data_IF_068935477489
#
_entry.id   IF_068935477489
#
_cell.length_a   1.000
_cell.length_b   1.000
_cell.length_c   1.000
_cell.angle_alpha   90.00
_cell.angle_beta   90.00
_cell.angle_gamma   90.00
#
_symmetry.space_group_name_H-M   'P 1'
#
loop_
_entity.id
_entity.type
_entity.pdbx_description
1 polymer ?
#
# COMPACT_ATOMS: atom_id res chain seq x y z
N UNK A 1 -16.27 22.40 -19.14
CA UNK A 1 -15.72 22.93 -18.15
C UNK A 1 -14.26 23.55 -18.39
N UNK A 2 -13.90 24.50 -17.55
CA UNK A 2 -12.45 24.94 -17.43
C UNK A 2 -11.68 24.70 -16.17
N UNK A 3 -10.67 23.76 -16.60
CA UNK A 3 -9.65 23.84 -15.36
C UNK A 3 -8.42 23.86 -15.39
N UNK A 4 -8.61 25.03 -14.54
CA UNK A 4 -6.66 26.07 -13.99
C UNK A 4 -6.01 25.12 -13.19
N UNK A 5 -4.89 24.49 -13.49
CA UNK A 5 -3.68 23.98 -12.87
C UNK A 5 -2.97 24.95 -12.00
N UNK A 6 -2.50 24.76 -10.69
CA UNK A 6 -1.55 25.62 -10.22
C UNK A 6 -0.49 24.39 -9.50
N UNK A 7 0.68 24.09 -10.18
CA UNK A 7 1.30 23.63 -9.08
C UNK A 7 2.28 24.20 -7.98
N UNK A 8 2.46 23.82 -6.86
CA UNK A 8 3.15 24.57 -6.18
C UNK A 8 4.82 23.80 -6.03
N UNK A 9 5.35 24.73 -6.71
CA UNK A 9 7.07 23.49 -6.83
C UNK A 9 8.24 24.56 -7.57
N UNK A 10 9.57 24.95 -7.12
CA UNK A 10 10.55 25.45 -7.69
C UNK A 10 11.30 25.05 -8.23
N UNK A 11 11.23 25.40 -9.28
CA UNK A 11 12.52 24.62 -10.16
C UNK A 11 13.59 26.00 -10.80
N UNK A 12 14.80 24.95 -10.73
CA UNK A 12 16.00 25.73 -11.05
C UNK A 12 16.20 25.90 -12.62
N UNK A 13 16.95 26.45 -13.14
CA UNK A 13 17.29 27.54 -14.75
C UNK A 13 17.64 25.92 -15.77
N UNK A 14 16.87 25.43 -16.81
CA UNK A 14 17.17 24.55 -17.54
C UNK A 14 15.93 23.45 -17.25
N UNK A 15 15.52 23.33 -15.92
CA UNK A 15 14.12 22.84 -15.72
C UNK A 15 12.79 23.68 -16.70
N UNK A 16 11.81 22.16 -16.86
CA UNK A 16 10.94 22.62 -16.98
C UNK A 16 9.18 21.52 -16.93
N UNK A 17 8.02 22.24 -16.25
CA UNK A 17 7.04 21.10 -15.90
C UNK A 17 6.19 21.20 -17.12
N UNK A 18 5.22 19.96 -16.88
CA UNK A 18 4.51 19.38 -17.66
C UNK A 18 3.55 18.68 -17.13
N UNK A 19 2.40 18.43 -17.75
CA UNK A 19 1.20 17.99 -16.66
C UNK A 19 0.40 16.99 -18.04
N UNK A 20 0.63 15.46 -17.28
CA UNK A 20 -0.24 14.23 -18.22
C UNK A 20 -1.15 13.73 -17.72
N UNK A 21 -2.44 12.98 -18.64
CA UNK A 21 -3.53 13.08 -18.17
C UNK A 21 -4.26 12.27 -19.09
N UNK A 22 -5.25 11.72 -18.49
CA UNK A 22 -6.34 10.58 -19.71
C UNK A 22 -7.39 11.04 -20.36
N UNK A 23 -7.36 12.61 -20.82
CA UNK A 23 -7.69 13.40 -22.03
C UNK A 23 -7.05 14.20 -23.03
N UNK A 24 -7.20 13.96 -23.93
CA UNK A 24 -6.57 14.28 -25.08
C UNK A 24 -5.64 15.68 -24.30
N UNK A 25 -6.44 16.56 -24.30
CA UNK A 25 -5.77 18.35 -24.21
C UNK A 25 -4.61 17.58 -22.74
N UNK A 26 -4.52 16.76 -22.03
CA UNK A 26 -3.29 16.05 -21.27
C UNK A 26 -2.51 14.83 -22.41
N UNK A 27 -2.67 14.52 -23.55
CA UNK A 27 -1.85 13.74 -24.25
C UNK A 27 -2.00 12.14 -23.88
N UNK A 28 -2.93 12.19 -23.03
CA UNK A 28 -4.11 10.56 -22.74
C UNK A 28 -2.91 9.55 -22.18
N UNK A 29 -2.53 10.05 -21.41
CA UNK A 29 -1.49 9.52 -20.20
C UNK A 29 -0.21 9.23 -21.08
N UNK A 30 0.25 9.84 -22.04
CA UNK A 30 1.98 9.54 -23.11
C UNK A 30 2.21 10.68 -22.56
N UNK A 31 3.45 10.52 -21.58
CA UNK A 31 4.24 11.82 -21.35
C UNK A 31 4.79 12.67 -22.70
N UNK A 32 5.04 11.98 -23.76
CA UNK A 32 5.31 12.45 -24.58
C UNK A 32 4.39 13.35 -25.51
N UNK A 33 3.02 13.49 -25.23
CA UNK A 33 2.24 14.47 -25.76
C UNK A 33 2.38 15.45 -24.43
N UNK A 34 2.34 15.53 -23.40
CA UNK A 34 2.40 15.91 -21.73
C UNK A 34 2.13 17.55 -22.05
N UNK A 35 1.43 18.58 -21.67
CA UNK A 35 1.12 19.45 -21.63
C UNK A 35 2.30 20.48 -21.33
N UNK A 36 2.92 21.64 -21.47
CA UNK A 36 3.72 22.12 -21.01
C UNK A 36 2.87 23.12 -20.02
N UNK A 37 3.58 23.33 -18.95
CA UNK A 37 3.26 24.33 -17.71
C UNK A 37 4.12 25.49 -18.04
N UNK A 38 3.19 26.57 -17.72
CA UNK A 38 4.08 28.12 -17.67
C UNK A 38 4.66 28.41 -16.35
N UNK A 39 5.57 28.67 -16.02
CA UNK A 39 6.06 29.63 -14.98
C UNK A 39 5.48 30.55 -14.62
N UNK A 40 4.73 31.02 -13.60
CA UNK A 40 4.62 31.96 -12.96
C UNK A 40 4.97 32.64 -12.07
N UNK A 41 5.65 32.09 -11.07
CA UNK A 41 6.24 32.83 -9.77
C UNK A 41 7.30 31.54 -9.17
N UNK A 42 7.80 32.09 -8.48
CA UNK A 42 8.70 31.17 -7.41
C UNK A 42 7.85 29.69 -6.91
N UNK A 43 7.26 30.37 -6.22
CA UNK A 43 6.32 29.32 -5.68
C UNK A 43 5.02 28.86 -6.86
N UNK A 44 4.80 28.81 -8.21
CA UNK A 44 3.78 28.44 -8.74
C UNK A 44 4.28 28.24 -10.46
N UNK A 45 3.75 26.98 -11.23
CA UNK A 45 3.56 26.86 -12.48
C UNK A 45 1.89 26.47 -12.57
N UNK A 46 1.82 27.02 -13.73
CA UNK A 46 0.29 27.10 -14.12
C UNK A 46 -0.26 26.51 -15.62
N UNK A 47 -1.25 25.62 -15.79
CA UNK A 47 -1.68 25.38 -16.98
C UNK A 47 -3.39 25.26 -17.12
N UNK A 48 -3.78 25.64 -18.39
CA UNK A 48 -5.71 25.43 -18.21
C UNK A 48 -5.54 24.70 -19.30
N UNK A 49 -6.82 24.15 -19.63
CA UNK A 49 -7.42 23.08 -20.42
C UNK A 49 -8.65 23.59 -20.27
N UNK A 50 -9.67 23.27 -21.42
CA UNK A 50 -11.27 22.79 -21.44
C UNK A 50 -11.76 21.54 -21.79
N UNK A 51 -11.76 20.96 -20.75
CA UNK A 51 -12.56 19.41 -21.20
C UNK A 51 -14.09 19.68 -21.75
N UNK A 52 -14.08 18.85 -23.06
CA UNK A 52 -15.71 19.01 -24.04
C UNK A 52 -16.26 18.25 -22.66
N UNK A 53 -17.47 18.18 -23.41
CA UNK A 53 -18.80 18.04 -22.82
C UNK A 53 -19.28 16.70 -22.65
N UNK A 54 -18.30 16.02 -23.78
CA UNK A 54 -18.61 14.53 -23.90
C UNK A 54 -17.36 13.78 -23.07
N UNK A 55 -16.43 14.60 -22.31
CA UNK A 55 -15.18 13.84 -21.05
C UNK A 55 -16.66 12.76 -19.93
N UNK A 56 -16.29 11.70 -19.78
CA UNK A 56 -17.44 11.13 -19.00
C UNK A 56 -16.67 10.33 -17.91
N UNK A 57 -15.81 10.34 -18.00
CA UNK A 57 -14.72 9.71 -16.45
C UNK A 57 -14.57 10.72 -15.57
N UNK A 58 -13.71 10.10 -14.86
CA UNK A 58 -13.02 10.76 -13.49
C UNK A 58 -11.54 11.68 -14.33
N UNK A 59 -10.89 12.61 -14.25
CA UNK A 59 -9.78 13.15 -14.40
C UNK A 59 -8.75 12.82 -13.74
N UNK A 60 -8.04 11.73 -14.11
CA UNK A 60 -6.64 10.96 -13.84
C UNK A 60 -5.54 12.40 -14.34
N UNK A 61 -4.64 12.71 -13.38
CA UNK A 61 -3.44 13.18 -14.07
C UNK A 61 -2.42 13.18 -12.97
N UNK A 62 -0.99 13.21 -14.12
CA UNK A 62 0.34 13.40 -12.82
C UNK A 62 1.39 14.84 -13.66
N UNK A 63 1.91 15.74 -12.90
CA UNK A 63 2.86 15.89 -13.42
C UNK A 63 4.10 15.71 -13.31
N UNK A 64 5.09 15.81 -14.21
CA UNK A 64 5.89 15.61 -15.03
C UNK A 64 7.55 16.45 -15.39
N UNK A 65 8.57 16.36 -14.55
CA UNK A 65 9.58 17.74 -14.34
C UNK A 65 10.72 17.13 -15.75
N UNK A 66 10.84 17.97 -16.59
CA UNK A 66 11.96 17.83 -17.34
C UNK A 66 13.01 18.39 -16.63
N UNK A 67 14.38 17.42 -16.10
CA UNK A 67 15.55 18.13 -15.82
C UNK A 67 16.53 18.87 -17.01
N UNK A 68 17.42 19.49 -16.66
CA UNK A 68 18.61 20.23 -16.90
C UNK A 68 19.24 19.51 -18.18
N UNK A 69 19.29 17.96 -17.83
CA UNK A 69 20.18 16.86 -18.69
C UNK A 69 19.08 16.31 -19.62
N UNK A 70 17.60 16.76 -19.43
CA UNK A 70 16.85 16.02 -20.59
C UNK A 70 15.60 15.34 -19.87
N UNK A 71 16.17 14.80 -18.42
CA UNK A 71 15.54 13.82 -17.93
C UNK A 71 14.14 13.56 -17.58
N UNK A 72 13.30 12.85 -17.57
CA UNK A 72 11.57 12.74 -17.41
C UNK A 72 11.51 12.44 -16.03
N UNK A 73 10.80 13.07 -14.52
CA UNK A 73 10.73 12.80 -13.64
C UNK A 73 9.50 12.73 -13.66
N UNK A 74 8.32 11.99 -13.09
CA UNK A 74 7.02 11.88 -13.09
C UNK A 74 6.88 12.08 -11.47
N UNK A 75 5.93 12.65 -10.69
CA UNK A 75 5.48 12.66 -9.40
C UNK A 75 5.25 11.31 -9.22
N UNK A 76 5.19 11.30 -7.72
CA UNK A 76 5.00 9.98 -7.23
C UNK A 76 2.99 9.74 -6.90
N UNK A 77 2.67 8.49 -7.38
CA UNK A 77 1.37 8.09 -7.01
C UNK A 77 0.18 8.24 -8.22
N UNK A 78 -0.96 7.80 -8.21
CA UNK A 78 -1.77 7.72 -9.08
C UNK A 78 -3.16 8.54 -8.40
N UNK A 79 -2.92 9.05 -7.42
CA UNK A 79 -4.44 9.39 -6.53
C UNK A 79 -4.58 10.78 -6.44
N UNK A 80 -4.41 11.36 -7.88
CA UNK A 80 -4.46 12.70 -8.27
C UNK A 80 -5.72 12.61 -9.65
N UNK A 81 -7.49 12.61 -8.58
CA UNK A 81 -8.20 12.31 -9.30
C UNK A 81 -9.42 13.62 -8.94
N UNK A 82 -10.08 13.85 -10.21
CA UNK A 82 -11.00 15.00 -9.76
C UNK A 82 -12.49 14.38 -10.69
N UNK A 83 -13.25 14.15 -9.92
CA UNK A 83 -14.90 13.58 -10.00
C UNK A 83 -15.31 14.95 -10.85
N UNK A 84 -15.08 14.73 -12.09
CA UNK A 84 -15.32 15.75 -12.81
C UNK A 84 -17.29 16.03 -13.22
N UNK A 85 -17.38 14.55 -13.11
CA UNK A 85 -18.90 14.17 -13.60
C UNK A 85 -19.84 14.80 -11.93
N UNK A 86 -19.20 14.74 -11.50
CA UNK A 86 -19.95 15.23 -9.36
C UNK A 86 -19.67 16.96 -9.28
N UNK A 87 -19.37 17.55 -10.46
CA UNK A 87 -18.91 19.24 -10.42
C UNK A 87 -19.89 20.12 -11.15
N UNK A 88 -20.36 20.72 -10.60
CA UNK A 88 -21.09 21.34 -11.33
C UNK A 88 -20.96 22.91 -11.85
N UNK A 89 -19.90 22.99 -11.24
CA UNK A 89 -18.65 24.72 -11.30
C UNK A 89 -18.68 24.30 -13.07
N UNK A 90 -18.81 25.51 -13.66
CA UNK A 90 -18.13 25.86 -14.88
C UNK A 90 -16.57 25.86 -14.83
N UNK A 91 -16.08 26.66 -13.73
CA UNK A 91 -14.26 26.69 -13.61
C UNK A 91 -13.98 25.80 -12.34
N UNK A 92 -13.51 25.28 -12.52
CA UNK A 92 -12.35 24.58 -11.22
C UNK A 92 -10.91 24.91 -11.34
N UNK A 93 -10.39 25.19 -10.16
CA UNK A 93 -8.75 26.09 -9.97
C UNK A 93 -8.19 24.41 -9.21
N UNK A 94 -7.49 23.75 -9.55
CA UNK A 94 -6.78 23.26 -8.94
C UNK A 94 -5.12 23.74 -8.09
N UNK A 95 -5.01 23.27 -6.90
CA UNK A 95 -3.95 24.15 -6.68
C UNK A 95 -3.27 22.77 -6.01
N UNK A 96 -2.12 22.02 -6.64
CA UNK A 96 -1.25 21.20 -6.08
C UNK A 96 0.24 21.55 -5.58
N UNK A 97 0.00 20.64 -4.98
CA UNK A 97 1.53 20.28 -4.14
C UNK A 97 2.67 19.38 -4.73
N UNK A 98 3.65 19.25 -5.57
CA UNK A 98 4.53 18.07 -5.83
C UNK A 98 4.43 17.09 -4.74
N UNK A 99 4.21 15.90 -5.46
CA UNK A 99 4.66 14.64 -4.54
C UNK A 99 6.31 13.80 -4.99
N UNK A 100 7.22 14.33 -4.40
CA UNK A 100 8.51 13.57 -4.69
C UNK A 100 8.52 11.77 -4.35
N UNK A 101 8.93 11.28 -5.16
CA UNK A 101 8.88 9.35 -4.87
C UNK A 101 9.86 9.16 -3.60
N UNK A 102 10.70 10.15 -3.14
CA UNK A 102 11.73 9.94 -2.01
C UNK A 102 10.88 10.54 -0.64
N UNK A 103 9.92 11.31 -0.96
CA UNK A 103 8.83 11.27 0.36
C UNK A 103 8.66 10.33 1.77
N UNK A 104 9.23 10.32 2.73
CA UNK A 104 8.69 9.07 3.93
C UNK A 104 8.10 8.64 3.78
N UNK A 105 6.75 9.83 3.64
CA UNK A 105 5.30 9.18 4.03
C UNK A 105 4.65 8.43 3.05
N UNK A 106 5.16 8.20 1.79
CA UNK A 106 4.74 7.91 0.63
C UNK A 106 4.76 6.24 0.95
N UNK A 107 5.67 5.84 1.73
CA UNK A 107 6.33 4.19 2.46
C UNK A 107 4.73 4.06 2.93
N UNK A 108 3.86 4.68 3.70
CA UNK A 108 2.98 4.34 4.62
C UNK A 108 1.63 3.96 3.84
N UNK A 109 1.53 4.49 2.30
CA UNK A 109 0.70 4.32 1.59
C UNK A 109 1.13 2.88 0.50
N UNK A 110 1.87 2.16 0.76
CA UNK A 110 2.64 1.36 0.57
C UNK A 110 1.19 0.05 0.67
N UNK A 111 1.48 -1.11 0.06
CA UNK A 111 0.29 -2.18 0.83
C UNK A 111 0.85 -3.01 2.05
N UNK A 112 1.90 -3.09 2.58
CA UNK A 112 2.27 -3.76 3.73
C UNK A 112 1.35 -2.93 5.26
N UNK A 113 1.62 -1.41 4.63
CA UNK A 113 1.34 -0.28 5.68
C UNK A 113 -0.39 -0.24 5.34
N UNK A 114 -0.91 0.18 4.32
CA UNK A 114 -2.17 0.56 4.44
C UNK A 114 -2.99 -0.72 4.71
N UNK A 115 -2.58 -1.89 4.42
CA UNK A 115 -3.91 -3.14 4.50
C UNK A 115 -3.51 -3.85 5.87
N UNK A 116 -1.90 -3.69 6.35
CA UNK A 116 -1.39 -4.65 7.38
C UNK A 116 -1.25 -4.16 8.87
N UNK A 117 -0.66 -2.91 8.56
CA UNK A 117 0.31 -2.55 9.69
C UNK A 117 -0.26 -1.17 10.40
N UNK A 118 -0.45 -0.39 9.47
CA UNK A 118 -1.11 0.64 10.08
C UNK A 118 -2.70 0.22 10.68
N UNK A 119 -3.64 0.83 12.01
CA UNK A 119 -4.80 0.73 12.05
C UNK A 119 -5.71 1.54 11.09
N UNK A 120 -6.88 0.41 10.94
CA UNK A 120 -7.98 1.21 9.93
C UNK A 120 -8.14 2.70 10.92
N UNK A 121 -8.57 3.97 10.38
CA UNK A 121 -8.43 5.07 10.99
C UNK A 121 -10.17 5.12 10.39
N UNK A 122 -11.45 5.89 11.15
CA UNK A 122 -12.42 5.67 11.65
C UNK A 122 -12.54 7.32 10.98
N UNK A 123 -13.72 7.24 9.73
CA UNK A 123 -14.23 8.55 9.19
C UNK A 123 -14.95 9.37 10.47
N UNK A 124 -14.10 10.44 10.20
CA UNK A 124 -15.31 11.82 10.97
C UNK A 124 -16.59 11.89 10.78
N UNK A 125 -17.58 12.12 10.91
CA UNK A 125 -18.58 12.92 9.94
C UNK A 125 -18.63 14.50 9.90
N UNK A 126 -18.47 14.53 8.09
CA UNK A 126 -18.18 15.69 7.54
C UNK A 126 -19.14 16.56 7.48
N UNK A 127 -18.98 17.74 8.18
CA UNK A 127 -20.01 19.17 7.53
C UNK A 127 -20.73 19.09 6.54
N UNK A 128 -21.51 18.75 6.14
CA UNK A 128 -22.54 18.80 4.79
C UNK A 128 -22.51 20.77 4.87
N UNK A 129 -22.33 21.13 3.40
CA UNK A 129 -22.69 22.32 2.88
C UNK A 129 -23.31 22.14 1.87
N UNK A 130 -24.79 22.99 1.38
CA UNK A 130 -25.62 22.93 0.21
C UNK A 130 -24.96 23.21 -0.59
N UNK A 131 -24.06 24.23 -0.52
CA UNK A 131 -22.85 25.04 -1.78
C UNK A 131 -21.78 24.62 -1.36
N UNK A 132 -20.29 24.04 -2.23
CA UNK A 132 -19.30 23.81 -2.08
C UNK A 132 -18.62 24.88 -2.92
N UNK A 133 -17.74 25.90 -2.26
CA UNK A 133 -16.70 26.53 -3.04
C UNK A 133 -15.63 26.37 -3.17
N UNK A 134 -14.71 24.80 -2.14
CA UNK A 134 -13.60 24.77 -1.93
C UNK A 134 -13.59 23.31 -1.43
N UNK A 135 -12.55 22.55 -1.72
CA UNK A 135 -12.53 21.09 -1.09
C UNK A 135 -10.56 21.32 -0.24
N UNK A 136 -10.34 21.05 0.81
CA UNK A 136 -9.01 21.03 0.46
C UNK A 136 -8.34 19.96 1.29
N UNK A 137 -7.70 18.75 0.47
CA UNK A 137 -7.27 17.83 0.71
C UNK A 137 -5.54 18.13 1.11
N UNK A 138 -5.55 17.11 1.95
CA UNK A 138 -4.44 16.35 2.74
C UNK A 138 -4.32 15.05 2.76
N UNK A 139 -2.77 14.50 2.98
CA UNK A 139 -2.11 13.63 3.62
C UNK A 139 -1.89 13.23 4.93
N UNK A 140 -2.01 12.84 5.92
CA UNK A 140 -1.51 12.26 6.99
C UNK A 140 -1.59 10.74 7.81
N UNK A 141 -0.38 9.93 6.94
CA UNK A 141 -0.93 8.30 7.19
C UNK A 141 -0.65 8.10 8.87
N UNK A 142 0.03 8.28 9.10
CA UNK A 142 0.00 8.37 10.65
C UNK A 142 -0.21 8.73 11.84
N UNK A 143 -1.68 9.39 11.73
CA UNK A 143 -2.71 9.41 12.95
C UNK A 143 -3.13 8.05 13.58
N UNK A 144 -3.19 7.99 14.60
CA UNK A 144 -3.67 6.74 15.46
C UNK A 144 -4.93 7.14 15.42
N UNK A 145 -5.40 5.98 16.54
CA UNK A 145 -6.48 5.04 16.23
C UNK A 145 -7.84 5.74 16.17
N UNK A 146 -8.03 7.08 16.96
CA UNK A 146 -8.77 8.14 17.17
C UNK A 146 -8.66 10.03 16.99
N UNK A 147 -7.33 9.84 16.13
CA UNK A 147 -7.03 11.15 16.02
C UNK A 147 -7.56 10.95 13.95
N UNK A 148 -7.96 12.49 14.15
CA UNK A 148 -8.07 12.74 12.47
C UNK A 148 -7.57 13.98 12.33
N UNK A 149 -7.42 14.20 11.37
CA UNK A 149 -6.98 15.72 10.76
C UNK A 149 -7.71 16.69 10.67
N UNK A 150 -7.47 18.36 11.44
CA UNK A 150 -8.76 18.85 11.56
C UNK A 150 -7.42 20.30 10.74
N UNK A 151 -8.67 21.49 10.45
CA UNK A 151 -8.34 22.69 9.89
C UNK A 151 -8.19 23.97 11.32
N UNK A 152 -7.84 24.50 11.31
CA UNK A 152 -7.67 26.29 11.99
C UNK A 152 -7.37 26.98 11.32
N UNK A 153 -8.25 28.13 11.43
CA UNK A 153 -7.40 29.05 10.87
C UNK A 153 -8.28 30.60 11.26
N UNK A 154 -7.74 31.62 10.14
CA UNK A 154 -8.66 33.10 10.55
C UNK A 154 -9.44 32.92 10.23
N UNK A 155 -10.53 32.83 10.00
CA UNK A 155 -12.18 32.95 9.67
C UNK A 155 -13.05 31.93 9.85
N UNK A 156 -14.38 32.47 10.32
CA UNK A 156 -15.29 31.29 10.86
C UNK A 156 -15.58 30.06 10.18
N UNK A 157 -15.37 29.62 9.14
CA UNK A 157 -15.31 29.05 8.32
C UNK A 157 -13.81 27.92 8.77
N UNK A 158 -13.19 28.10 9.50
CA UNK A 158 -11.89 27.96 9.77
C UNK A 158 -11.78 27.59 11.01
N UNK A 159 -12.73 28.40 12.10
CA UNK A 159 -12.86 28.09 13.55
C UNK A 159 -12.02 29.62 14.12
N UNK A 160 -11.48 30.89 13.65
CA UNK A 160 -11.25 31.87 14.29
C UNK A 160 -9.89 31.15 14.92
N UNK A 161 -9.02 30.29 14.64
CA UNK A 161 -8.04 29.58 15.65
C UNK A 161 -8.56 29.13 16.93
N UNK A 162 -9.62 29.00 17.07
CA UNK A 162 -10.44 28.11 18.18
C UNK A 162 -10.12 26.46 18.45
N UNK A 163 -9.09 26.18 18.94
CA UNK A 163 -8.42 24.91 19.24
C UNK A 163 -10.14 23.63 19.77
N UNK A 164 -10.98 24.50 20.66
CA UNK A 164 -12.59 23.42 21.06
C UNK A 164 -13.05 23.21 19.82
N UNK A 165 -13.06 23.97 18.88
CA UNK A 165 -14.00 23.53 17.42
C UNK A 165 -12.97 24.16 16.40
N UNK A 166 -12.07 23.32 16.09
CA UNK A 166 -11.52 23.47 14.74
C UNK A 166 -12.73 22.56 13.52
N UNK A 167 -11.95 23.24 12.39
CA UNK A 167 -12.89 22.49 11.40
C UNK A 167 -12.18 20.66 10.92
N UNK A 168 -13.11 20.08 11.43
CA UNK A 168 -12.90 18.36 11.16
C UNK A 168 -12.76 17.59 9.94
N UNK A 169 -12.03 17.11 9.82
CA UNK A 169 -11.76 16.96 8.04
C UNK A 169 -12.30 15.22 8.16
N UNK A 170 -12.60 14.82 7.08
CA UNK A 170 -12.81 13.29 7.20
C UNK A 170 -12.40 12.80 6.00
N UNK A 171 -12.28 11.23 6.40
CA UNK A 171 -11.64 10.57 4.62
C UNK A 171 -11.96 9.94 3.79
N UNK A 172 -11.41 10.52 2.70
CA UNK A 172 -11.60 9.42 1.10
C UNK A 172 -10.81 9.03 0.58
N UNK A 173 -10.79 7.70 0.62
CA UNK A 173 -9.41 6.94 -0.04
C UNK A 173 -8.06 7.07 1.15
N UNK A 174 -7.14 7.73 0.28
CA UNK A 174 -5.94 8.03 1.52
C UNK A 174 -6.07 9.49 1.95
N UNK A 175 -6.45 10.15 1.19
CA UNK A 175 -7.18 11.72 1.46
C UNK A 175 -7.60 12.17 3.11
N UNK A 176 -7.06 13.29 3.71
CA UNK A 176 -8.01 13.85 4.73
C UNK A 176 -8.85 15.14 3.74
N UNK A 177 -9.90 15.01 4.20
CA UNK A 177 -11.03 16.07 2.91
C UNK A 177 -11.83 16.85 3.97
N UNK A 178 -11.50 18.04 3.72
CA UNK A 178 -12.82 18.82 4.20
C UNK A 178 -13.44 20.01 2.95
N UNK A 179 -14.64 19.13 2.63
CA UNK A 179 -15.83 20.35 1.89
C UNK A 179 -16.36 21.41 2.28
N UNK A 180 -15.95 22.66 2.31
CA UNK A 180 -16.30 23.78 2.48
C UNK A 180 -16.99 24.90 1.39
N UNK A 181 -18.03 25.67 2.44
CA UNK A 181 -17.99 27.38 1.43
C UNK A 181 -17.53 28.15 2.93
N UNK A 182 -16.47 29.24 1.57
CA UNK A 182 -15.93 30.32 1.91
C UNK A 182 -16.60 31.61 1.15
N UNK A 183 -17.91 31.39 0.80
CA UNK A 183 -18.76 32.78 -0.36
C UNK A 183 -18.66 34.19 0.47
N UNK A 184 -18.60 33.85 1.93
CA UNK A 184 -18.85 35.43 2.68
C UNK A 184 -17.39 35.44 3.55
N UNK A 185 -16.16 34.77 3.84
CA UNK A 185 -15.28 34.94 4.08
C UNK A 185 -14.72 35.82 3.33
N UNK A 186 -13.30 36.68 4.03
CA UNK A 186 -12.41 37.35 4.00
C UNK A 186 -11.06 36.34 3.18
N UNK A 187 -10.32 37.05 2.63
CA UNK A 187 -9.13 36.77 1.51
C UNK A 187 -8.01 37.53 1.70
N UNK A 188 -7.09 37.00 2.15
CA UNK A 188 -6.57 35.80 2.26
C UNK A 188 -6.67 35.19 3.45
N UNK A 189 -6.75 34.25 3.34
CA UNK A 189 -7.30 32.80 4.53
C UNK A 189 -6.38 32.47 5.32
N UNK A 190 -5.88 32.04 5.96
CA UNK A 190 -4.45 31.57 6.74
C UNK A 190 -5.37 30.88 7.54
N UNK A 191 -4.99 29.01 7.42
CA UNK A 191 -4.91 28.33 8.05
C UNK A 191 -3.94 27.58 8.48
N UNK A 192 -4.19 26.52 9.06
CA UNK A 192 -3.30 24.93 9.11
C UNK A 192 -3.62 23.97 9.98
N UNK A 193 -2.73 22.52 9.46
CA UNK A 193 -3.74 21.56 9.77
C UNK A 193 -3.13 21.26 11.26
N UNK A 194 -4.07 20.17 12.05
CA UNK A 194 -3.89 20.00 13.47
C UNK A 194 -4.45 18.67 13.54
N UNK A 195 -4.22 17.69 14.61
CA UNK A 195 -4.69 16.77 15.25
C UNK A 195 -5.68 17.01 15.91
N UNK A 196 -6.76 16.39 16.15
CA UNK A 196 -7.75 16.37 16.95
C UNK A 196 -8.17 14.79 17.11
N UNK A 197 -8.24 14.68 18.83
CA UNK A 197 -8.65 13.19 19.05
C UNK A 197 -10.49 13.33 19.26
N UNK A 198 -10.82 12.71 18.55
CA UNK A 198 -12.28 12.19 18.78
C UNK A 198 -13.06 11.54 19.94
N UNK A 199 -12.27 11.17 20.71
CA UNK A 199 -12.41 10.20 22.06
C UNK A 199 -12.30 11.02 23.15
N UNK A 200 -11.31 11.77 23.18
CA UNK A 200 -11.51 12.72 24.50
C UNK A 200 -11.64 14.26 24.32
N UNK A 201 -12.00 14.54 22.68
CA UNK A 201 -12.94 15.62 22.23
C UNK A 201 -11.82 17.15 22.59
N UNK A 202 -10.44 16.49 22.21
CA UNK A 202 -9.38 17.69 22.69
C UNK A 202 -8.52 17.68 21.29
N UNK A 203 -8.02 18.62 21.17
CA UNK A 203 -7.01 19.04 20.17
C UNK A 203 -5.84 18.86 20.81
N UNK A 204 -4.97 17.90 19.79
CA UNK A 204 -3.47 17.09 20.19
C UNK A 204 -2.71 18.10 19.63
N UNK A 205 -2.51 18.23 18.37
CA UNK A 205 -0.99 19.74 17.91
C UNK A 205 -1.74 20.05 16.95
N UNK A 206 -0.69 21.37 16.75
CA UNK A 206 -0.68 21.83 15.27
C UNK A 206 0.32 20.87 13.68
N UNK A 207 0.30 20.96 12.99
CA UNK A 207 1.27 20.82 11.63
C UNK A 207 2.58 21.61 12.31
N UNK A 208 3.62 21.40 11.86
CA UNK A 208 5.21 22.36 12.17
C UNK A 208 4.85 23.26 10.40
N UNK A 209 5.96 24.27 10.91
CA UNK A 209 5.85 25.02 9.41
C UNK A 209 4.76 26.12 9.89
N UNK A 210 5.28 27.03 8.90
CA UNK A 210 4.25 28.75 9.07
C UNK A 210 2.48 28.37 8.32
N UNK A 211 2.16 29.28 8.96
CA UNK A 211 0.41 29.42 8.58
C UNK A 211 0.46 28.98 6.82
N UNK A 212 -0.54 28.00 6.57
CA UNK A 212 -0.78 27.74 5.03
C UNK A 212 -1.60 29.20 4.44
N UNK A 213 -1.32 29.87 3.40
CA UNK A 213 -2.13 30.54 2.57
C UNK A 213 -3.48 30.30 1.32
N UNK A 214 -4.38 30.69 1.28
CA UNK A 214 -5.53 30.53 0.89
C UNK A 214 -5.74 31.70 0.08
N UNK A 215 -5.50 32.20 -1.08
CA UNK A 215 -5.62 33.47 -1.51
C UNK A 215 -7.02 33.58 -2.48
N UNK A 216 -6.69 31.92 -3.24
CA UNK A 216 -8.08 32.14 -4.18
C UNK A 216 -9.79 32.37 -2.79
N UNK A 217 -10.20 33.64 -3.89
CA UNK A 217 -11.45 33.82 -3.58
C UNK A 217 -12.40 32.88 -4.05
N UNK A 218 -13.69 32.53 -3.03
CA UNK A 218 -14.87 32.21 -3.51
C UNK A 218 -15.51 32.98 -4.44
N UNK A 219 -16.37 32.76 -5.79
CA UNK A 219 -16.63 33.24 -6.91
C UNK A 219 -17.72 32.23 -7.40
N UNK A 220 -18.93 32.63 -8.38
CA UNK A 220 -20.24 32.15 -9.00
C UNK A 220 -19.79 30.91 -9.57
N UNK A 221 -20.09 30.25 -9.50
CA UNK A 221 -20.22 28.83 -10.65
C UNK A 221 -18.46 28.45 -10.54
N UNK A 222 -17.54 28.28 -9.49
CA UNK A 222 -16.18 28.15 -9.34
C UNK A 222 -16.18 27.62 -8.68
N UNK A 223 -14.83 26.07 -8.26
CA UNK A 223 -14.81 25.12 -7.28
C UNK A 223 -13.13 25.52 -7.45
N UNK A 224 -12.82 25.54 -5.98
CA UNK A 224 -11.27 25.74 -5.92
C UNK A 224 -10.82 24.05 -5.13
N UNK A 225 -9.86 23.50 -5.24
CA UNK A 225 -9.15 22.30 -5.28
C UNK A 225 -7.98 22.64 -4.51
N UNK A 226 -7.68 22.36 -3.06
CA UNK A 226 -6.59 21.98 -3.09
C UNK A 226 -6.08 20.89 -2.52
N UNK A 227 -4.74 20.83 -3.20
CA UNK A 227 -4.03 19.37 -3.02
C UNK A 227 -2.62 19.62 -2.25
N UNK A 228 -2.98 19.61 -0.87
CA UNK A 228 -1.70 20.47 0.11
C UNK A 228 -0.32 19.27 0.09
N UNK A 229 -0.56 17.96 -0.21
CA UNK A 229 0.43 16.89 -0.16
C UNK A 229 0.39 16.46 1.07
N UNK A 230 1.31 16.67 2.18
CA UNK A 230 1.11 16.25 3.00
C UNK A 230 1.37 16.89 4.35
N UNK A 231 0.16 16.79 5.51
CA UNK A 231 0.35 17.89 6.80
C UNK A 231 2.38 17.43 7.46
N UNK A 232 2.36 18.86 7.68
CA UNK A 232 3.89 18.69 8.38
C UNK A 232 3.56 18.43 9.89
N UNK A 233 3.55 16.48 9.86
CA UNK A 233 3.18 15.65 11.31
C UNK A 233 4.62 15.31 11.06
N UNK A 234 4.85 14.95 12.45
CA UNK A 234 5.90 13.98 13.08
C UNK A 234 5.59 12.85 12.00
N UNK A 235 6.63 12.75 10.95
CA UNK A 235 6.69 11.09 9.84
C UNK A 235 7.67 9.78 10.95
N UNK A 236 8.27 10.18 11.92
CA UNK A 236 9.02 9.16 12.82
C UNK A 236 8.30 8.69 14.02
N UNK A 237 7.01 8.37 13.85
CA UNK A 237 6.24 7.49 15.04
C UNK A 237 6.39 6.51 14.91
N UNK A 238 6.22 5.42 13.67
CA UNK A 238 5.98 4.59 13.60
C UNK A 238 7.46 3.71 14.00
N UNK A 239 7.14 2.59 14.90
CA UNK A 239 8.11 1.55 15.10
C UNK A 239 7.77 0.20 14.80
N UNK A 240 8.79 -0.75 14.17
CA UNK A 240 8.21 -2.15 13.98
C UNK A 240 9.92 -2.30 14.05
N UNK A 241 9.56 -3.89 14.50
CA UNK A 241 10.96 -4.92 14.58
C UNK A 241 10.19 -6.16 14.02
N UNK A 242 10.71 -6.92 13.07
CA UNK A 242 10.48 -8.23 12.54
C UNK A 242 11.61 -9.34 12.56
N UNK A 243 11.44 -10.63 12.31
CA UNK A 243 12.33 -11.81 12.82
C UNK A 243 12.71 -11.93 10.95
N UNK A 244 13.98 -12.63 11.02
CA UNK A 244 14.33 -13.09 9.82
C UNK A 244 14.58 -13.95 9.85
N UNK A 245 14.63 -15.77 9.48
CA UNK A 245 14.35 -16.49 9.61
C UNK A 245 13.85 -17.29 8.96
N UNK A 246 15.17 -18.31 8.78
CA UNK A 246 14.99 -19.84 7.29
C UNK A 246 13.80 -21.00 7.58
N UNK A 247 12.87 -21.40 6.61
CA UNK A 247 11.64 -22.19 7.83
C UNK A 247 12.83 -23.39 8.15
N UNK A 248 13.51 -23.92 7.10
CA UNK A 248 14.11 -25.04 8.00
C UNK A 248 14.66 -24.96 8.95
N UNK A 249 14.90 -24.10 9.81
CA UNK A 249 15.51 -23.99 11.05
C UNK A 249 14.50 -23.90 11.90
N UNK A 250 13.64 -23.69 11.88
CA UNK A 250 12.78 -23.73 12.76
C UNK A 250 12.24 -25.12 13.51
N UNK A 251 12.13 -25.04 14.60
CA UNK A 251 12.27 -26.60 15.52
C UNK A 251 10.98 -26.89 16.12
N UNK A 252 9.94 -27.55 16.07
CA UNK A 252 8.99 -28.05 16.73
C UNK A 252 8.48 -29.23 16.84
N UNK A 253 7.52 -29.59 18.17
CA UNK A 253 7.89 -31.22 18.58
C UNK A 253 7.15 -31.47 17.55
N UNK A 254 6.61 -31.29 16.72
CA UNK A 254 5.49 -32.06 15.70
C UNK A 254 6.64 -32.42 14.25
N UNK A 255 7.14 -31.46 13.74
CA UNK A 255 8.50 -31.11 12.78
C UNK A 255 8.71 -32.60 12.29
N UNK A 256 9.55 -32.81 11.05
CA UNK A 256 9.74 -33.72 10.69
C UNK A 256 11.43 -33.93 10.32
N UNK A 257 12.60 -33.37 11.78
CA UNK A 257 13.83 -33.00 11.49
C UNK A 257 14.92 -31.91 10.90
N UNK A 258 13.46 -31.26 10.70
CA UNK A 258 13.43 -29.85 9.65
C UNK A 258 12.27 -28.78 9.87
N UNK A 259 12.14 -27.34 10.00
CA UNK A 259 11.00 -27.06 9.96
C UNK A 259 10.57 -26.82 8.79
N UNK A 260 9.12 -26.75 9.06
CA UNK A 260 7.80 -26.93 8.40
C UNK A 260 7.11 -25.67 8.01
N UNK A 261 5.95 -25.77 6.71
CA UNK A 261 4.89 -25.15 6.69
C UNK A 261 3.94 -24.56 8.15
N UNK A 262 3.87 -25.98 8.72
CA UNK A 262 3.20 -26.21 10.33
C UNK A 262 3.29 -25.00 11.10
N UNK A 263 5.06 -25.36 11.29
CA UNK A 263 5.99 -24.39 11.79
C UNK A 263 5.63 -23.07 11.91
N UNK A 264 5.56 -22.42 10.89
CA UNK A 264 5.38 -20.91 10.40
C UNK A 264 4.15 -20.61 11.32
N UNK A 265 3.58 -21.09 11.43
CA UNK A 265 1.92 -20.85 12.75
C UNK A 265 2.22 -20.81 13.78
N UNK A 266 3.55 -21.77 14.19
CA UNK A 266 3.58 -21.39 15.43
C UNK A 266 4.93 -20.62 15.60
N UNK A 267 5.57 -19.88 14.82
CA UNK A 267 5.93 -18.24 14.38
C UNK A 267 5.46 -17.44 14.70
N UNK A 268 4.28 -17.29 14.00
CA UNK A 268 3.37 -16.10 13.77
C UNK A 268 2.94 -16.21 15.09
N UNK A 269 2.06 -17.23 16.20
CA UNK A 269 1.56 -17.15 17.14
C UNK A 269 2.67 -16.35 18.40
N UNK A 270 3.69 -16.55 18.20
CA UNK A 270 5.07 -15.99 18.63
C UNK A 270 5.10 -15.13 18.36
N UNK A 271 5.52 -14.41 17.23
CA UNK A 271 5.56 -13.18 16.77
C UNK A 271 4.75 -12.43 17.11
N UNK A 272 3.56 -12.81 16.89
CA UNK A 272 2.12 -11.70 17.77
C UNK A 272 2.67 -11.10 19.22
N UNK A 273 2.81 -12.69 19.72
CA UNK A 273 3.05 -12.48 21.80
C UNK A 273 4.16 -11.43 21.44
N UNK A 274 4.92 -11.41 20.78
CA UNK A 274 6.63 -10.52 20.80
C UNK A 274 5.91 -9.32 20.27
N UNK A 275 4.84 -9.12 19.50
CA UNK A 275 4.66 -7.68 19.44
C UNK A 275 5.20 -7.49 17.42
N UNK A 276 5.83 -8.33 17.23
CA UNK A 276 6.62 -8.75 16.20
C UNK A 276 5.53 -8.21 14.75
N UNK A 277 6.29 -7.38 13.17
CA UNK A 277 5.58 -7.09 12.45
C UNK A 277 5.99 -7.67 11.35
N UNK A 278 6.78 -8.52 11.09
CA UNK A 278 7.27 -9.18 9.75
C UNK A 278 7.87 -10.11 9.80
N UNK A 279 7.80 -11.08 9.40
CA UNK A 279 8.34 -12.18 9.36
C UNK A 279 9.19 -12.37 7.85
N UNK A 280 10.59 -12.10 7.68
CA UNK A 280 10.63 -12.62 6.51
C UNK A 280 11.74 -13.66 6.58
N UNK A 281 11.21 -14.90 5.59
CA UNK A 281 11.67 -15.77 5.16
C UNK A 281 12.93 -15.93 4.46
N UNK A 282 13.76 -16.88 4.29
CA UNK A 282 14.38 -17.39 2.73
C UNK A 282 13.14 -17.53 1.60
N UNK A 283 14.16 -18.21 0.93
CA UNK A 283 13.54 -18.92 -0.62
C UNK A 283 12.89 -20.33 0.32
N UNK A 284 11.78 -20.51 -0.22
CA UNK A 284 11.02 -21.65 -0.32
C UNK A 284 10.79 -22.33 -1.08
N UNK A 285 11.27 -21.86 -2.22
CA UNK A 285 11.09 -22.69 -3.75
C UNK A 285 11.88 -23.60 -3.48
N UNK A 286 11.37 -24.87 -4.34
CA UNK A 286 11.84 -25.89 -5.10
C UNK A 286 13.29 -26.12 -5.69
N UNK A 287 14.22 -26.73 -5.29
CA UNK A 287 15.53 -26.80 -5.02
C UNK A 287 16.05 -28.65 -5.94
N UNK A 288 15.11 -29.37 -5.91
CA UNK A 288 15.44 -30.48 -5.92
C UNK A 288 15.82 -31.26 -7.14
N UNK A 289 17.21 -31.05 -7.61
CA UNK A 289 17.52 -31.52 -8.73
C UNK A 289 18.44 -32.68 -8.81
N UNK A 290 19.31 -32.62 -7.83
CA UNK A 290 20.05 -33.99 -8.01
C UNK A 290 20.01 -35.28 -6.88
N UNK A 291 18.65 -34.73 -5.89
CA UNK A 291 18.13 -35.44 -5.17
C UNK A 291 19.56 -35.49 -3.57
N UNK A 292 20.73 -34.97 -3.69
CA UNK A 292 21.45 -34.64 -2.48
C UNK A 292 21.47 -33.72 -1.92
N UNK A 293 22.50 -33.32 -0.56
CA UNK A 293 22.84 -32.28 0.37
C UNK A 293 22.92 -31.10 -0.44
N UNK A 294 23.33 -30.77 -1.68
CA UNK A 294 23.05 -29.93 -2.76
C UNK A 294 22.08 -29.20 -3.00
N UNK A 295 20.98 -30.09 -3.08
CA UNK A 295 19.65 -29.44 -2.78
C UNK A 295 19.45 -28.31 -2.11
N UNK A 296 19.75 -28.68 -0.63
CA UNK A 296 19.46 -27.85 0.35
C UNK A 296 19.90 -26.13 -0.07
N UNK A 297 20.38 -25.61 -0.99
CA UNK A 297 20.74 -24.30 -0.84
C UNK A 297 19.34 -23.92 -1.68
N UNK A 298 18.82 -22.96 -1.19
CA UNK A 298 17.50 -22.28 -1.24
C UNK A 298 18.00 -21.51 -2.46
N UNK A 299 18.69 -20.36 -3.16
CA UNK A 299 19.10 -19.68 -4.03
C UNK A 299 19.31 -20.41 -5.13
N UNK A 300 18.92 -21.57 -5.73
CA UNK A 300 19.17 -22.28 -6.83
C UNK A 300 17.82 -23.26 -7.39
N UNK A 301 16.85 -22.50 -7.27
CA UNK A 301 15.42 -23.17 -7.19
C UNK A 301 15.20 -23.86 -8.66
N UNK A 302 14.54 -24.86 -8.80
CA UNK A 302 14.54 -25.28 -10.10
C UNK A 302 12.92 -25.23 -10.80
N UNK A 303 12.12 -24.16 -9.70
CA UNK A 303 10.88 -23.70 -10.48
C UNK A 303 10.79 -22.47 -9.08
N UNK A 304 10.48 -21.31 -10.08
CA UNK A 304 9.47 -20.13 -9.24
C UNK A 304 8.75 -20.23 -8.41
N UNK A 305 8.23 -21.06 -8.93
CA UNK A 305 6.22 -21.53 -8.68
C UNK A 305 6.04 -22.53 -7.27
N UNK A 306 6.70 -23.29 -7.99
CA UNK A 306 6.89 -24.66 -6.89
C UNK A 306 7.44 -24.55 -5.46
N UNK A 307 6.76 -25.23 -4.31
CA UNK A 307 7.25 -25.10 -2.91
C UNK A 307 7.84 -26.29 -3.00
N UNK A 308 9.44 -25.92 -2.18
CA UNK A 308 10.21 -27.52 -2.03
C UNK A 308 9.22 -28.14 -0.68
N UNK A 309 9.11 -29.46 -0.91
CA UNK A 309 8.43 -30.45 -0.36
C UNK A 309 9.10 -30.81 1.19
N UNK A 310 10.33 -30.76 1.18
CA UNK A 310 11.23 -30.54 2.40
C UNK A 310 10.24 -30.05 3.48
N UNK A 311 9.45 -29.03 3.04
CA UNK A 311 8.69 -27.88 3.99
C UNK A 311 7.05 -28.57 4.05
N UNK A 312 6.87 -29.49 3.47
CA UNK A 312 5.44 -30.19 4.18
C UNK A 312 5.83 -31.03 4.95
N UNK A 313 4.02 -30.58 6.09
CA UNK A 313 4.14 -31.35 6.87
C UNK A 313 3.21 -33.05 6.29
N UNK A 314 4.30 -34.14 6.66
CA UNK A 314 3.43 -35.30 6.24
C UNK A 314 2.03 -35.29 7.06
N UNK A 315 2.31 -35.49 8.33
CA UNK A 315 1.02 -35.37 9.39
C UNK A 315 -0.22 -34.97 9.14
N UNK A 316 -0.23 -33.43 8.67
CA UNK A 316 -1.50 -32.95 7.96
C UNK A 316 -2.46 -33.22 6.96
N UNK A 317 -0.88 -34.03 5.79
CA UNK A 317 -1.20 -34.68 4.71
C UNK A 317 -2.32 -35.81 5.17
N UNK A 318 -1.85 -36.63 5.88
CA UNK A 318 -2.30 -38.05 6.44
C UNK A 318 -3.57 -38.16 6.95
N UNK A 319 -3.64 -36.59 7.37
CA UNK A 319 -5.42 -36.08 8.19
C UNK A 319 -5.62 -36.75 9.70
N UNK A 320 -4.80 -37.58 9.80
CA UNK A 320 -4.37 -38.24 11.38
C UNK A 320 -3.11 -38.83 11.84
N UNK A 321 -2.84 -37.97 13.28
CA UNK A 321 -1.60 -38.40 13.61
C UNK A 321 -1.48 -40.23 13.77
N UNK A 322 -2.04 -40.53 14.34
CA UNK A 322 -2.56 -42.40 14.00
C UNK A 322 -2.66 -43.21 12.73
N UNK A 323 -2.42 -42.42 11.20
CA UNK A 323 -2.56 -42.89 10.21
C UNK A 323 -1.02 -43.92 10.03
N UNK A 324 -1.08 -45.19 9.53
CA UNK A 324 -0.21 -45.98 9.44
C UNK A 324 1.04 -45.90 9.10
N UNK A 325 1.09 -44.86 8.16
CA UNK A 325 2.40 -44.42 7.10
C UNK A 325 2.91 -43.04 8.74
N UNK A 326 2.28 -42.27 9.12
CA UNK A 326 2.65 -41.56 10.51
C UNK A 326 3.61 -42.48 11.41
N UNK A 327 2.55 -43.20 11.83
CA UNK A 327 3.04 -44.44 13.09
C UNK A 327 4.48 -44.72 12.65
N UNK A 328 4.71 -45.50 11.46
CA UNK A 328 5.63 -46.29 11.13
C UNK A 328 6.90 -44.85 11.26
N UNK A 329 6.90 -44.31 11.08
CA UNK A 329 7.87 -43.01 10.63
C UNK A 329 8.66 -42.70 12.25
N UNK A 330 7.35 -43.15 13.54
CA UNK A 330 7.23 -41.86 14.34
C UNK A 330 8.79 -42.00 15.39
N UNK A 331 9.41 -43.39 15.17
CA UNK A 331 10.70 -43.77 15.68
C UNK A 331 11.55 -42.54 15.12
N UNK A 332 11.67 -42.46 13.57
CA UNK A 332 12.32 -41.73 13.02
C UNK A 332 12.27 -40.32 13.22
N UNK A 333 10.85 -40.06 13.25
CA UNK A 333 11.10 -38.55 13.75
C UNK A 333 11.72 -37.87 14.96
N UNK A 334 11.70 -38.40 15.87
CA UNK A 334 11.86 -38.41 16.83
C UNK A 334 13.83 -38.71 16.68
N UNK A 335 14.02 -39.45 16.63
CA UNK A 335 15.65 -39.94 15.91
C UNK A 335 16.15 -38.07 15.33
N UNK A 336 15.51 -37.61 14.47
CA UNK A 336 15.98 -36.96 13.19
C UNK A 336 15.42 -35.00 14.02
N UNK A 337 14.77 -35.22 14.92
CA UNK A 337 14.11 -34.29 15.56
C UNK A 337 15.50 -33.91 16.87
N UNK A 338 16.04 -35.12 17.10
CA UNK A 338 17.22 -34.96 18.21
C UNK A 338 18.58 -33.86 17.37
N UNK A 339 18.55 -34.35 16.06
CA UNK A 339 20.00 -34.01 16.14
C UNK A 339 20.26 -32.62 15.96
N UNK A 340 21.45 -32.22 15.98
CA UNK A 340 22.12 -30.71 16.17
C UNK A 340 21.57 -29.81 14.79
N UNK A 341 22.30 -30.48 13.87
CA UNK A 341 21.92 -30.11 12.16
C UNK A 341 20.88 -31.10 11.16
N UNK A 342 20.30 -30.38 11.01
CA UNK A 342 19.25 -31.02 9.44
C UNK A 342 20.73 -32.11 8.85
N UNK A 343 19.85 -33.07 8.93
CA UNK A 343 20.20 -34.21 8.06
C UNK A 343 19.02 -34.17 6.92
N UNK A 344 19.42 -33.07 6.14
CA UNK A 344 18.91 -33.01 4.71
C UNK A 344 18.14 -34.33 4.01
N UNK A 345 19.09 -35.07 3.84
CA UNK A 345 18.86 -36.05 2.59
C UNK A 345 18.40 -37.29 3.92
N UNK A 346 18.39 -37.69 4.76
CA UNK A 346 17.26 -38.29 5.42
C UNK A 346 15.84 -37.77 5.62
N UNK A 347 16.15 -36.82 5.67
CA UNK A 347 14.47 -36.02 5.93
C UNK A 347 13.66 -36.07 4.86
N UNK A 348 14.72 -35.85 3.70
CA UNK A 348 13.67 -35.71 2.17
C UNK A 348 13.67 -37.19 1.63
N UNK A 349 14.22 -38.30 2.34
CA UNK A 349 14.22 -39.73 1.79
C UNK A 349 12.38 -40.46 2.42
N UNK A 350 12.95 -40.03 4.22
CA UNK A 350 11.73 -40.54 4.46
C UNK A 350 10.26 -39.87 4.29
N UNK A 351 10.30 -38.48 4.22
CA UNK A 351 9.29 -37.58 3.77
C UNK A 351 8.82 -38.27 1.97
N UNK A 352 9.44 -38.44 1.41
CA UNK A 352 9.38 -38.96 0.11
C UNK A 352 8.81 -40.43 0.00
N UNK A 353 9.48 -41.21 1.10
CA UNK A 353 8.58 -42.67 0.82
C UNK A 353 7.22 -41.99 1.15
N UNK A 354 6.94 -41.51 2.63
CA UNK A 354 5.60 -41.23 3.10
C UNK A 354 4.44 -40.41 2.00
N UNK A 355 4.97 -39.63 1.34
CA UNK A 355 4.37 -38.94 0.39
C UNK A 355 4.01 -39.56 -0.87
N UNK A 356 4.31 -40.57 -1.26
CA UNK A 356 4.00 -41.97 -2.70
C UNK A 356 3.16 -42.76 -1.79
N UNK A 357 3.26 -43.22 -0.74
CA UNK A 357 2.52 -44.19 0.13
C UNK A 357 1.07 -43.33 0.08
N UNK A 358 1.02 -42.24 0.84
CA UNK A 358 -0.15 -41.13 0.78
C UNK A 358 -1.03 -41.13 -0.10
N UNK A 359 -0.17 -40.58 -1.44
CA UNK A 359 -0.86 -40.60 -2.71
C UNK A 359 -1.21 -41.58 -3.08
N UNK A 360 -0.89 -42.76 -3.26
CA UNK A 360 -1.00 -44.06 -3.28
C UNK A 360 -2.25 -43.96 -3.07
N UNK A 361 -3.01 -43.99 -1.72
CA UNK A 361 -3.95 -44.30 -0.83
C UNK A 361 -4.97 -42.96 -1.36
N UNK A 362 -4.52 -42.25 -1.38
CA UNK A 362 -5.46 -40.55 -1.68
C UNK A 362 -6.07 -39.92 -3.46
N UNK A 363 -5.28 -40.55 -4.03
CA UNK A 363 -4.98 -40.40 -5.48
C UNK A 363 -6.38 -40.08 -6.23
N UNK A 364 -7.17 -41.13 -5.58
CA UNK A 364 -8.88 -41.25 -6.03
C UNK A 364 -9.49 -40.26 -6.01
N UNK A 365 -9.69 -40.54 -4.54
CA UNK A 365 -10.19 -38.92 -3.95
C UNK A 365 -10.15 -37.32 -4.10
N UNK A 366 -8.26 -37.31 -4.28
CA UNK A 366 -7.85 -36.42 -4.76
C UNK A 366 -8.28 -36.08 -6.46
N UNK A 367 -8.74 -37.04 -7.33
CA UNK A 367 -9.08 -36.92 -8.92
C UNK A 367 -10.45 -36.55 -8.89
N UNK A 368 -11.48 -36.55 -7.53
CA UNK A 368 -12.90 -35.88 -7.46
C UNK A 368 -12.91 -34.50 -6.72
N UNK A 369 -11.85 -34.20 -6.56
CA UNK A 369 -11.71 -33.22 -5.93
C UNK A 369 -11.77 -31.59 -6.84
N UNK A 370 -12.82 -31.31 -6.59
CA UNK A 370 -13.21 -29.76 -7.16
C UNK A 370 -12.06 -28.69 -7.34
N UNK A 371 -11.56 -28.60 -5.86
CA UNK A 371 -10.87 -27.70 -6.02
C UNK A 371 -8.79 -27.74 -6.29
N UNK A 372 -8.91 -29.04 -6.17
CA UNK A 372 -7.89 -29.76 -6.77
C UNK A 372 -7.88 -29.52 -8.21
N UNK A 373 -8.83 -29.70 -8.56
CA UNK A 373 -8.95 -29.75 -10.45
C UNK A 373 -9.22 -28.06 -10.83
N UNK A 374 -9.67 -27.20 -10.46
CA UNK A 374 -9.48 -25.73 -10.01
C UNK A 374 -8.44 -25.11 -10.10
N UNK A 375 -7.20 -25.71 -9.13
CA UNK A 375 -5.52 -25.03 -9.21
C UNK A 375 -5.21 -25.68 -10.05
N UNK A 376 -5.31 -27.03 -11.12
CA UNK A 376 -4.44 -27.71 -11.50
C UNK A 376 -4.57 -26.95 -12.81
N UNK A 377 -6.30 -26.47 -13.33
CA UNK A 377 -6.56 -25.89 -14.33
C UNK A 377 -5.27 -24.24 -14.35
N UNK A 378 -5.93 -24.08 -13.63
CA UNK A 378 -5.66 -22.52 -13.32
C UNK A 378 -4.04 -22.22 -13.57
N UNK A 379 -3.06 -23.64 -12.68
CA UNK A 379 -1.39 -23.36 -12.89
C UNK A 379 -1.00 -24.52 -13.72
N UNK A 380 -2.16 -24.69 -14.49
CA UNK A 380 -1.10 -26.30 -15.81
C UNK A 380 0.07 -25.82 -16.60
N UNK A 381 -0.18 -24.45 -16.77
CA UNK A 381 1.07 -23.86 -17.51
C UNK A 381 2.22 -24.24 -17.19
N UNK A 382 2.41 -23.76 -15.58
CA UNK A 382 3.66 -24.10 -14.81
C UNK A 382 3.46 -25.78 -14.26
N UNK A 383 2.50 -26.19 -13.89
CA UNK A 383 3.09 -27.71 -13.37
C UNK A 383 2.62 -28.58 -13.93
N UNK A 384 2.75 -28.73 -15.22
CA UNK A 384 2.81 -29.84 -15.59
C UNK A 384 4.44 -30.34 -16.13
N UNK A 385 4.85 -28.85 -16.86
CA UNK A 385 5.99 -29.16 -17.17
C UNK A 385 7.30 -29.51 -15.63
N UNK A 386 6.60 -29.17 -14.69
CA UNK A 386 7.31 -28.83 -13.77
C UNK A 386 7.52 -30.54 -12.89
N UNK A 387 6.30 -31.09 -12.87
CA UNK A 387 5.76 -32.52 -12.45
C UNK A 387 6.78 -33.40 -13.60
N UNK A 388 6.85 -33.19 -14.77
CA UNK A 388 7.52 -33.99 -15.85
C UNK A 388 9.11 -33.97 -15.42
N UNK A 389 9.56 -33.15 -15.06
CA UNK A 389 10.47 -32.67 -14.46
C UNK A 389 11.16 -33.39 -13.18
N UNK A 390 10.14 -33.23 -12.08
CA UNK A 390 10.71 -33.17 -10.85
C UNK A 390 10.19 -35.20 -10.85
#
# INVERSE_FOLDING_TARGET
MRLQFYLRFFTHYGQSLYITGNCEQLGNSEITAALPMKYLSDEFWTASIELGKDFENDLQYNYVLKNAAGELVTEWGNDRVVEVMKITADDVTLVDTWNHAGEFENAFYTQPFAEVLLPVQKAAKAKSYKTITHVIKAKAPLLKKDEVLCIAGSNDAFGNWDETKPLLMHREETWWVAKINLGKESFPAAYKYGVFNTKTKSFVRYESGNNRMLYDAAAAKKLTILQDGFAQLPNNTWHGAGISVPVFSLRSRNSFGVGEFTDMKLLVDWAVKMKMKLIQILPINDTTATHTWMDSYPYAPISVFALHPQYLNVETVAGDAKHKVIKSMAKKQKELNALAEIDYEAVMKYKWEAIRELYAEQKTAMHEDDEFFQFFELNRYWLVPYAAFS
#
